data_IF_207411656153
#
_entry.id   IF_207411656153
#
_cell.length_a   1.000
_cell.length_b   1.000
_cell.length_c   1.000
_cell.angle_alpha   90.00
_cell.angle_beta   90.00
_cell.angle_gamma   90.00
#
_symmetry.space_group_name_H-M   'P 1'
#
loop_
_entity.id
_entity.type
_entity.pdbx_description
1 polymer ?
#
# COMPACT_ATOMS: atom_id res chain seq x y z
N UNK A 1 41.74 10.27 -39.31
CA UNK A 1 41.90 9.65 -38.08
C UNK A 1 41.95 7.88 -38.10
N UNK A 2 43.03 7.05 -36.95
CA UNK A 2 43.52 6.35 -37.45
C UNK A 2 42.25 4.64 -37.18
N UNK A 3 42.49 3.97 -38.16
CA UNK A 3 40.90 3.15 -38.04
C UNK A 3 40.79 2.52 -36.89
N UNK A 4 41.56 2.36 -35.67
CA UNK A 4 41.20 1.99 -34.46
C UNK A 4 40.44 3.00 -33.94
N UNK A 5 40.50 4.01 -33.97
CA UNK A 5 39.69 5.19 -33.15
C UNK A 5 38.54 5.35 -33.99
N UNK A 6 37.82 5.28 -35.60
CA UNK A 6 36.96 5.00 -35.83
C UNK A 6 36.19 3.76 -35.31
N UNK A 7 36.89 2.33 -35.16
CA UNK A 7 35.88 1.78 -34.47
C UNK A 7 35.74 1.87 -33.21
N UNK A 8 36.51 2.51 -32.27
CA UNK A 8 36.25 2.74 -31.02
C UNK A 8 34.78 3.47 -30.78
N UNK A 9 34.76 4.68 -31.31
CA UNK A 9 33.70 6.02 -31.76
C UNK A 9 32.79 4.64 -32.07
N UNK A 10 32.32 4.15 -33.19
CA UNK A 10 31.15 3.34 -33.38
C UNK A 10 30.63 2.20 -32.88
N UNK A 11 31.94 1.68 -31.63
CA UNK A 11 31.58 0.29 -30.89
C UNK A 11 30.87 1.35 -29.77
N UNK A 12 31.52 2.73 -29.26
CA UNK A 12 30.58 3.69 -28.02
C UNK A 12 29.27 3.75 -28.51
N UNK A 13 28.80 4.27 -30.14
CA UNK A 13 27.74 4.65 -30.15
C UNK A 13 27.17 3.74 -30.25
N UNK A 14 27.45 2.65 -30.49
CA UNK A 14 26.56 1.48 -30.16
C UNK A 14 26.18 0.95 -29.07
N UNK A 15 26.89 1.18 -28.03
CA UNK A 15 26.37 0.80 -26.96
C UNK A 15 26.12 1.77 -25.73
N UNK A 16 26.21 3.08 -26.47
CA UNK A 16 25.62 4.18 -25.67
C UNK A 16 23.75 4.12 -26.42
N UNK A 17 23.48 4.34 -27.39
CA UNK A 17 22.36 3.78 -27.94
C UNK A 17 21.66 2.37 -26.84
N UNK A 18 22.03 1.36 -27.14
CA UNK A 18 22.05 0.41 -26.34
C UNK A 18 21.59 0.64 -24.84
N UNK A 19 22.64 1.26 -23.86
CA UNK A 19 22.30 1.84 -23.12
C UNK A 19 20.82 2.93 -22.64
N UNK A 20 20.75 3.52 -23.53
CA UNK A 20 19.39 4.40 -23.41
C UNK A 20 18.30 4.10 -23.58
N UNK A 21 18.24 2.39 -24.57
CA UNK A 21 17.02 1.57 -24.80
C UNK A 21 16.67 1.00 -23.35
N UNK A 22 18.06 0.35 -22.46
CA UNK A 22 17.84 0.12 -21.23
C UNK A 22 17.56 0.85 -20.33
N UNK A 23 17.24 2.14 -20.05
CA UNK A 23 17.09 2.87 -19.37
C UNK A 23 15.41 3.33 -19.30
N UNK A 24 15.09 3.27 -20.90
CA UNK A 24 14.07 3.42 -21.36
C UNK A 24 12.87 2.37 -20.84
N UNK A 25 13.26 1.01 -20.86
CA UNK A 25 13.01 0.06 -20.61
C UNK A 25 12.31 -0.46 -19.54
N UNK A 26 13.97 -0.05 -18.53
CA UNK A 26 13.18 -0.28 -16.75
C UNK A 26 12.20 0.67 -16.69
N UNK A 27 12.79 1.92 -16.95
CA UNK A 27 11.54 3.15 -16.37
C UNK A 27 10.43 2.80 -16.86
N UNK A 28 10.19 1.86 -18.49
CA UNK A 28 8.63 1.24 -18.46
C UNK A 28 8.39 0.23 -17.44
N UNK A 29 9.08 -0.66 -17.40
CA UNK A 29 8.97 -1.56 -16.08
C UNK A 29 8.74 -1.21 -15.10
N UNK A 30 9.47 -0.30 -14.48
CA UNK A 30 9.05 0.31 -13.08
C UNK A 30 7.76 0.82 -13.07
N UNK A 31 7.22 1.48 -13.80
CA UNK A 31 5.86 2.17 -13.85
C UNK A 31 5.01 1.57 -13.88
N UNK A 32 4.95 0.06 -14.39
CA UNK A 32 3.88 -1.17 -14.64
C UNK A 32 4.06 -1.76 -13.80
N UNK A 33 5.26 -2.17 -13.14
CA UNK A 33 5.48 -2.84 -11.70
C UNK A 33 4.25 -2.15 -10.27
N UNK A 34 4.92 -0.58 -10.04
CA UNK A 34 4.39 0.33 -9.43
C UNK A 34 2.67 0.32 -10.20
N UNK A 35 2.13 0.79 -10.78
CA UNK A 35 0.80 0.50 -11.04
C UNK A 35 0.28 -0.91 -10.54
N UNK A 36 0.76 -1.98 -10.73
CA UNK A 36 0.41 -3.06 -10.14
C UNK A 36 0.31 -3.50 -9.06
N UNK A 37 1.22 -2.56 -7.59
CA UNK A 37 1.12 -3.04 -6.83
C UNK A 37 0.14 -2.18 -6.29
N UNK A 38 0.13 -0.36 -6.57
CA UNK A 38 -1.15 0.08 -6.64
C UNK A 38 -2.49 -0.51 -6.84
N UNK A 39 -2.97 -1.21 -7.99
CA UNK A 39 -3.98 -1.74 -7.74
C UNK A 39 -4.38 -3.14 -6.86
N UNK A 40 -3.23 -3.75 -6.54
CA UNK A 40 -3.17 -4.86 -5.48
C UNK A 40 -3.60 -4.38 -4.01
N UNK A 41 -2.82 -2.99 -3.89
CA UNK A 41 -3.07 -2.43 -2.35
C UNK A 41 -4.64 -1.77 -2.21
N UNK A 42 -5.11 -1.33 -3.48
CA UNK A 42 -6.29 -0.58 -3.62
C UNK A 42 -7.54 -2.02 -3.50
N UNK A 43 -6.97 -3.01 -4.25
CA UNK A 43 -8.26 -4.24 -4.10
C UNK A 43 -8.02 -4.56 -2.96
N UNK A 44 -7.42 -5.03 -2.57
CA UNK A 44 -7.29 -5.13 -0.52
C UNK A 44 -7.65 -4.57 0.55
N UNK A 45 -7.33 -3.13 0.23
CA UNK A 45 -8.35 -2.24 1.13
C UNK A 45 -9.78 -1.90 0.56
N UNK A 46 -10.32 -2.37 -0.65
CA UNK A 46 -11.82 -2.59 -1.05
C UNK A 46 -12.24 -3.86 -0.67
N UNK A 47 -11.28 -4.96 0.35
CA UNK A 47 -11.98 -6.38 1.21
C UNK A 47 -12.01 -5.90 1.84
N UNK A 48 -10.59 -4.91 3.12
CA UNK A 48 -11.12 -4.29 4.11
C UNK A 48 -12.47 -3.78 4.93
N UNK A 49 -12.76 -2.83 3.56
CA UNK A 49 -13.95 -2.40 3.79
C UNK A 49 -15.38 -3.56 3.29
N UNK A 50 -15.22 -4.50 2.37
CA UNK A 50 -16.00 -5.45 2.40
C UNK A 50 -16.11 -6.29 3.62
N UNK A 51 -15.08 -6.09 4.49
CA UNK A 51 -14.94 -7.25 5.74
C UNK A 51 -15.45 -6.88 6.56
N UNK A 52 -15.18 -4.89 6.74
CA UNK A 52 -16.25 -4.47 7.87
C UNK A 52 -17.49 -4.12 7.99
N UNK A 53 -17.90 -3.78 6.90
CA UNK A 53 -19.42 -4.18 6.46
C UNK A 53 -19.95 -5.81 6.74
N UNK A 54 -19.44 -6.78 6.43
CA UNK A 54 -19.63 -7.78 6.33
C UNK A 54 -19.30 -8.04 8.48
N UNK A 55 -18.67 -7.54 9.26
CA UNK A 55 -18.39 -7.56 10.47
C UNK A 55 -19.49 -7.04 11.08
N UNK A 56 -19.63 -5.48 10.82
CA UNK A 56 -21.06 -4.89 11.19
C UNK A 56 -22.27 -5.31 10.93
N UNK A 57 -22.85 -6.15 10.22
CA UNK A 57 -23.93 -6.48 9.17
C UNK A 57 -24.20 -8.10 9.31
N UNK A 58 -23.16 -8.51 9.77
CA UNK A 58 -23.02 -9.81 9.98
C UNK A 58 -23.90 -10.40 11.06
N UNK A 59 -24.65 -11.45 11.09
CA UNK A 59 -24.82 -12.25 12.53
C UNK A 59 -23.67 -13.36 12.85
N UNK A 60 -23.03 -13.94 14.08
CA UNK A 60 -21.93 -14.58 14.72
C UNK A 60 -21.04 -14.65 13.76
N UNK A 61 -19.92 -15.55 14.13
CA UNK A 61 -18.37 -15.56 13.18
C UNK A 61 -17.89 -13.96 13.83
N UNK A 62 -18.10 -12.86 14.74
CA UNK A 62 -17.18 -12.14 14.80
C UNK A 62 -16.08 -12.41 14.76
N UNK A 63 -14.82 -13.22 15.30
CA UNK A 63 -14.00 -13.37 15.33
C UNK A 63 -13.05 -13.66 14.25
N UNK A 64 -13.78 -14.29 13.12
CA UNK A 64 -13.42 -15.23 12.34
C UNK A 64 -13.36 -13.57 10.92
N UNK A 65 -14.56 -13.00 10.91
CA UNK A 65 -14.95 -11.32 10.16
C UNK A 65 -13.81 -11.06 10.70
N UNK A 66 -13.69 -10.42 12.23
CA UNK A 66 -12.32 -9.79 12.59
C UNK A 66 -11.02 -10.05 11.89
N UNK A 67 -10.93 -11.28 11.87
CA UNK A 67 -9.60 -11.85 11.24
C UNK A 67 -9.15 -11.43 9.99
N UNK A 68 -10.48 -11.98 9.45
CA UNK A 68 -9.99 -11.47 7.66
C UNK A 68 -9.93 -9.90 7.65
N UNK A 69 -10.91 -8.49 8.26
CA UNK A 69 -10.11 -7.49 8.58
C UNK A 69 -8.95 -7.21 8.89
N UNK A 70 -8.27 -7.83 9.56
CA UNK A 70 -6.75 -8.28 10.03
C UNK A 70 -5.95 -8.62 8.40
N UNK A 71 -6.19 -9.94 7.99
CA UNK A 71 -5.63 -10.37 7.52
C UNK A 71 -5.57 -9.35 6.36
N UNK A 72 -6.22 -8.89 5.64
CA UNK A 72 -6.73 -8.22 4.38
C UNK A 72 -6.17 -6.92 4.71
N UNK A 73 -6.61 -5.85 6.20
CA UNK A 73 -5.29 -4.79 5.74
C UNK A 73 -3.88 -5.25 5.92
N UNK A 74 -3.07 -6.47 6.51
CA UNK A 74 -1.86 -6.74 6.10
C UNK A 74 -1.52 -7.24 5.11
N UNK A 75 -2.35 -7.51 4.35
CA UNK A 75 -2.27 -7.91 2.78
C UNK A 75 -1.53 -6.22 2.12
N UNK A 76 -2.33 -4.93 2.18
CA UNK A 76 -2.80 -4.01 2.00
C UNK A 76 -1.34 -3.40 2.34
N UNK A 77 -0.81 -3.39 3.54
CA UNK A 77 0.39 -3.18 4.22
C UNK A 77 1.77 -3.89 3.62
N UNK A 78 1.40 -5.20 3.41
CA UNK A 78 2.71 -5.69 2.51
C UNK A 78 3.05 -4.86 1.16
N UNK A 79 1.77 -4.41 0.97
CA UNK A 79 1.77 -3.36 -0.65
C UNK A 79 2.09 -2.07 -0.87
N UNK A 80 1.88 -1.32 0.35
CA UNK A 80 1.85 -0.26 0.89
C UNK A 80 3.43 0.28 0.90
N UNK A 81 4.39 -1.17 1.16
CA UNK A 81 5.21 -0.73 1.49
C UNK A 81 6.29 -1.34 -0.01
N UNK A 82 5.82 -1.22 -0.81
CA UNK A 82 6.45 -1.68 -2.09
C UNK A 82 6.03 -0.32 -3.52
N UNK A 83 5.20 0.45 -2.94
CA UNK A 83 4.08 1.23 -3.30
C UNK A 83 5.01 2.61 -3.54
N UNK A 84 5.92 3.08 -4.51
CA UNK A 84 6.21 4.43 -4.76
C UNK A 84 5.55 5.38 -3.57
N UNK A 85 4.95 5.66 -1.99
CA UNK A 85 4.25 7.01 -1.57
C UNK A 85 4.99 7.40 -0.51
N UNK A 86 4.71 8.91 -0.31
CA UNK A 86 5.51 9.16 0.76
C UNK A 86 5.04 8.20 2.04
N UNK A 87 6.36 8.23 3.29
CA UNK A 87 6.59 7.50 4.07
C UNK A 87 5.62 7.81 5.00
N UNK A 88 4.95 8.91 5.56
CA UNK A 88 4.13 8.69 6.35
C UNK A 88 2.40 8.33 5.81
N UNK A 89 2.99 7.93 4.20
CA UNK A 89 1.32 7.12 4.18
C UNK A 89 1.83 5.80 4.60
N UNK A 90 2.79 5.01 4.31
CA UNK A 90 3.16 3.33 4.72
C UNK A 90 3.14 3.67 6.23
N UNK A 91 3.52 4.17 7.10
CA UNK A 91 3.47 4.65 8.77
C UNK A 91 2.18 4.39 8.95
N UNK A 92 0.88 5.12 8.38
CA UNK A 92 -0.18 5.16 8.81
C UNK A 92 -1.06 3.70 8.62
N UNK A 93 -0.82 3.44 7.21
CA UNK A 93 -1.20 1.83 7.29
C UNK A 93 -0.29 0.80 8.23
N UNK A 94 0.67 1.09 8.27
CA UNK A 94 1.47 -0.11 8.93
C UNK A 94 1.10 0.31 10.63
N UNK A 95 1.21 1.40 11.23
CA UNK A 95 0.23 1.39 12.89
C UNK A 95 -1.28 1.18 12.73
N UNK A 96 -1.73 1.08 11.36
CA UNK A 96 -3.13 0.46 11.97
C UNK A 96 -3.32 -0.72 11.95
N UNK A 97 -2.26 -1.41 10.87
CA UNK A 97 -1.92 -2.55 11.10
C UNK A 97 -2.00 -2.82 12.53
N UNK A 98 -0.81 -2.79 13.08
CA UNK A 98 -0.37 -3.28 14.05
C UNK A 98 -1.63 -2.85 14.99
N UNK A 99 -2.10 -2.09 14.97
CA UNK A 99 -3.37 -1.83 16.43
C UNK A 99 -4.53 -2.51 15.98
N UNK A 100 -4.82 -2.82 14.85
CA UNK A 100 -5.78 -4.25 14.51
C UNK A 100 -5.56 -5.61 14.77
N UNK A 101 -3.99 -5.51 15.13
CA UNK A 101 -3.41 -7.25 15.75
C UNK A 101 -3.49 -7.09 17.13
N UNK A 102 -2.66 -5.83 17.89
CA UNK A 102 -2.90 -5.90 18.91
C UNK A 102 -3.88 -5.14 20.19
N UNK A 103 -4.49 -4.94 19.38
CA UNK A 103 -5.61 -3.90 20.37
C UNK A 103 -7.22 -4.40 19.80
N UNK A 104 -7.48 -5.61 19.59
CA UNK A 104 -8.81 -5.69 18.86
C UNK A 104 -9.95 -6.14 19.59
N UNK A 105 -9.91 -5.32 20.88
CA UNK A 105 -11.31 -4.82 22.09
C UNK A 105 -11.15 -3.77 21.64
N UNK A 106 -10.04 -2.61 21.29
CA UNK A 106 -10.44 -1.43 20.96
C UNK A 106 -10.98 -1.35 19.74
N UNK A 107 -9.98 -1.60 18.55
CA UNK A 107 -10.47 -1.85 17.16
C UNK A 107 -11.89 -2.17 16.70
N UNK A 108 -12.39 -3.05 17.41
CA UNK A 108 -13.70 -3.76 17.28
C UNK A 108 -14.53 -2.41 17.58
N UNK A 109 -14.58 -1.17 18.06
CA UNK A 109 -15.20 -0.31 18.50
C UNK A 109 -14.92 0.80 17.28
N UNK A 110 -14.24 0.81 16.70
CA UNK A 110 -13.71 1.72 16.03
C UNK A 110 -13.92 1.45 14.08
N UNK A 111 -14.09 0.37 13.71
CA UNK A 111 -14.35 -0.55 13.01
C UNK A 111 -15.14 1.11 11.80
N UNK A 112 -16.11 1.26 11.84
CA UNK A 112 -16.81 2.62 11.32
C UNK A 112 -16.14 3.53 10.49
N UNK A 113 -15.16 3.84 11.63
CA UNK A 113 -14.38 5.57 11.83
C UNK A 113 -13.16 4.97 10.98
N UNK A 114 -12.17 3.54 10.84
CA UNK A 114 -11.69 2.85 10.02
C UNK A 114 -12.20 2.54 8.33
N UNK A 115 -13.50 2.06 7.91
CA UNK A 115 -13.91 1.98 7.28
C UNK A 115 -13.92 3.24 6.51
N UNK A 116 -14.35 4.27 7.21
CA UNK A 116 -14.44 5.64 6.35
C UNK A 116 -13.14 6.05 6.13
N UNK A 117 -12.16 6.09 6.69
CA UNK A 117 -10.88 6.40 6.31
C UNK A 117 -10.45 5.32 5.24
N UNK A 118 -10.61 4.18 5.35
CA UNK A 118 -10.00 3.27 3.96
C UNK A 118 -11.08 3.61 2.89
N UNK A 119 -12.19 4.15 2.76
CA UNK A 119 -13.06 4.40 1.89
C UNK A 119 -12.26 5.90 0.79
N UNK A 120 -11.92 7.06 1.79
CA UNK A 120 -11.27 7.85 1.06
C UNK A 120 -9.76 7.95 0.69
N UNK A 121 -9.23 7.27 0.98
CA UNK A 121 -8.11 6.28 0.22
C UNK A 121 -8.46 5.81 -0.95
N UNK A 122 -9.54 4.71 -0.60
CA UNK A 122 -9.93 4.35 -1.94
C UNK A 122 -10.05 5.12 -3.09
N UNK A 123 -10.73 6.35 -2.81
CA UNK A 123 -11.95 7.62 -3.34
C UNK A 123 -10.53 8.11 -3.78
N UNK A 124 -8.97 7.90 -3.38
CA UNK A 124 -7.96 9.19 -3.26
C UNK A 124 -7.74 10.66 -3.28
N UNK A 125 -8.72 10.30 -2.07
CA UNK A 125 -8.73 12.06 -1.19
C UNK A 125 -7.68 11.78 0.08
N UNK A 126 -7.85 13.14 -0.59
CA UNK A 126 -6.21 13.91 0.91
C UNK A 126 -6.36 13.54 2.01
N UNK A 127 -7.21 13.15 2.80
CA UNK A 127 -7.82 13.07 4.00
C UNK A 127 -7.41 11.69 5.01
N UNK A 128 -7.66 10.85 3.95
CA UNK A 128 -8.02 9.51 4.47
C UNK A 128 -6.53 8.78 4.95
N UNK A 129 -5.41 9.12 4.88
CA UNK A 129 -4.60 8.86 5.61
C UNK A 129 -4.24 9.51 6.93
N UNK A 130 -4.46 10.53 7.08
CA UNK A 130 -4.63 11.60 8.30
C UNK A 130 -5.96 10.89 9.22
N UNK A 131 -7.26 10.82 8.83
CA UNK A 131 -8.26 9.74 9.35
C UNK A 131 -7.37 8.26 9.70
N UNK A 132 -6.88 7.79 9.06
CA UNK A 132 -6.65 6.38 9.67
C UNK A 132 -5.78 6.82 10.66
N UNK A 133 -5.00 7.82 10.66
CA UNK A 133 -3.99 8.18 11.92
C UNK A 133 -4.54 8.57 12.77
N UNK A 134 -5.83 9.33 12.23
CA UNK A 134 -6.56 9.86 14.16
C UNK A 134 -7.37 8.44 14.21
N UNK A 135 -7.49 7.44 13.62
CA UNK A 135 -7.79 5.97 14.51
C UNK A 135 -6.72 5.41 15.00
N UNK A 136 -5.92 5.35 14.54
CA UNK A 136 -4.26 5.34 15.38
C UNK A 136 -4.03 6.07 16.86
N UNK A 137 -4.09 7.27 16.42
CA UNK A 137 -4.37 8.19 17.43
C UNK A 137 -5.27 7.85 18.81
N UNK A 138 -6.25 7.37 18.70
CA UNK A 138 -7.76 7.13 19.60
C UNK A 138 -7.18 5.88 20.06
N UNK A 139 -6.12 4.90 19.62
CA UNK A 139 -5.59 3.54 20.59
C UNK A 139 -4.93 4.30 21.45
N UNK A 140 -5.59 3.71 23.57
CA UNK A 140 -4.51 3.55 24.17
C UNK A 140 -3.72 2.35 23.64
N UNK A 141 -2.17 2.49 23.98
CA UNK A 141 -1.27 1.86 22.98
C UNK A 141 -0.72 1.37 25.18
N UNK A 142 -1.06 2.20 26.01
CA UNK A 142 -0.06 2.36 26.99
C UNK A 142 -1.00 1.30 27.91
N UNK A 143 -2.17 0.74 28.04
CA UNK A 143 -3.59 0.52 28.73
C UNK A 143 -3.29 -1.40 28.13
N UNK A 144 -2.42 -1.91 29.30
CA UNK A 144 -2.83 -3.83 29.61
C UNK A 144 -4.26 -4.08 29.66
#
# INVERSE_FOLDING_TARGET
>A
MKRRMIRAIILFMITFVALLVFIALYMDETKRVQETYRKQYKANLTKVVTDIDSYTNGEGDFELRYMRIVSDMSAANSFVFLIDCPEEKKKAINEITACLMKYPEQMKTKLEELKTAVNDIIDELDKGYDEVSAVVGAVDKQGY
#
